data_IF_600697762882
#
_entry.id   IF_600697762882
#
_cell.length_a   1.000
_cell.length_b   1.000
_cell.length_c   1.000
_cell.angle_alpha   90.00
_cell.angle_beta   90.00
_cell.angle_gamma   90.00
#
_symmetry.space_group_name_H-M   'P 1'
#
loop_
_entity.id
_entity.type
_entity.pdbx_description
1 polymer ?
#
# COMPACT_ATOMS: atom_id res chain seq x y z
N UNK A 1 -66.77 75.37 -37.24
CA UNK A 1 -66.18 76.21 -36.00
C UNK A 1 -64.89 75.42 -35.39
N UNK A 2 -63.36 75.52 -35.70
CA UNK A 2 -62.72 75.42 -35.17
C UNK A 2 -62.43 74.49 -34.27
N UNK A 3 -61.27 74.11 -34.25
CA UNK A 3 -59.56 74.25 -34.23
C UNK A 3 -58.78 72.89 -33.66
N UNK A 4 -58.04 72.52 -34.79
CA UNK A 4 -56.78 72.21 -34.07
C UNK A 4 -56.59 72.03 -32.62
N UNK A 5 -55.62 70.58 -32.64
CA UNK A 5 -54.20 70.64 -32.29
C UNK A 5 -53.20 69.42 -32.74
N UNK A 6 -52.40 69.36 -33.32
CA UNK A 6 -51.53 68.29 -34.00
C UNK A 6 -50.36 67.80 -32.22
N UNK A 7 -50.38 66.66 -31.77
CA UNK A 7 -49.99 66.08 -30.90
C UNK A 7 -48.58 65.79 -31.42
N UNK A 8 -46.96 66.58 -31.01
CA UNK A 8 -46.23 65.86 -31.57
C UNK A 8 -45.76 64.76 -30.77
N UNK A 9 -45.38 64.23 -31.48
CA UNK A 9 -44.38 62.71 -30.91
C UNK A 9 -43.33 62.93 -30.68
N UNK A 10 -42.52 63.26 -29.48
CA UNK A 10 -41.17 62.84 -29.57
C UNK A 10 -40.45 61.45 -29.43
N UNK A 11 -39.56 61.27 -30.65
CA UNK A 11 -39.18 59.83 -30.74
C UNK A 11 -37.81 59.70 -29.33
N UNK A 12 -37.94 58.72 -28.66
CA UNK A 12 -37.81 58.13 -27.62
C UNK A 12 -36.14 57.87 -28.30
N UNK A 13 -34.92 58.15 -27.78
CA UNK A 13 -33.69 58.03 -28.13
C UNK A 13 -33.50 56.71 -27.31
N UNK A 14 -33.54 55.63 -27.30
CA UNK A 14 -33.02 53.93 -27.44
C UNK A 14 -31.23 54.19 -26.54
N UNK A 15 -31.21 54.57 -25.79
CA UNK A 15 -29.35 54.47 -25.46
C UNK A 15 -29.00 52.92 -25.76
N UNK A 16 -28.51 52.24 -26.25
CA UNK A 16 -28.27 50.80 -26.61
C UNK A 16 -27.05 51.29 -25.28
N UNK A 17 -26.57 50.17 -24.52
CA UNK A 17 -25.64 50.21 -23.37
C UNK A 17 -24.33 50.15 -24.03
N UNK A 18 -23.33 50.70 -24.14
CA UNK A 18 -22.14 50.81 -25.02
C UNK A 18 -21.43 49.53 -24.62
N UNK A 19 -20.90 48.27 -25.52
CA UNK A 19 -20.38 47.04 -24.72
C UNK A 19 -19.20 47.54 -24.42
N UNK A 20 -18.81 47.57 -22.99
CA UNK A 20 -17.36 47.77 -22.49
C UNK A 20 -16.61 46.90 -22.78
N UNK A 21 -15.67 47.05 -24.05
CA UNK A 21 -14.81 46.27 -23.77
C UNK A 21 -13.46 45.83 -23.21
N UNK A 22 -13.37 44.85 -22.83
CA UNK A 22 -12.34 44.25 -22.02
C UNK A 22 -11.63 44.94 -21.83
N UNK A 23 -11.17 45.33 -20.36
CA UNK A 23 -9.70 46.31 -20.50
C UNK A 23 -8.48 45.00 -20.74
N UNK A 24 -7.67 45.51 -21.55
CA UNK A 24 -6.28 44.73 -21.56
C UNK A 24 -5.88 44.76 -20.35
N UNK A 25 -5.53 43.25 -20.03
CA UNK A 25 -5.05 42.80 -18.92
C UNK A 25 -3.42 43.16 -19.03
N UNK A 26 -3.16 43.57 -17.86
CA UNK A 26 -1.67 43.72 -17.51
C UNK A 26 -0.69 43.03 -18.06
N UNK A 27 0.22 42.95 -18.33
CA UNK A 27 1.48 41.82 -18.35
C UNK A 27 1.65 41.40 -16.91
N UNK A 28 1.66 41.82 -15.93
CA UNK A 28 1.64 41.26 -14.78
C UNK A 28 0.95 40.10 -14.23
N UNK A 29 -0.30 40.75 -14.57
CA UNK A 29 -1.83 39.97 -14.58
C UNK A 29 -1.53 38.69 -15.34
N UNK A 30 -1.16 38.76 -16.90
CA UNK A 30 -0.91 37.28 -17.70
C UNK A 30 0.10 36.46 -17.14
N UNK A 31 1.36 37.42 -16.09
CA UNK A 31 2.62 36.62 -15.97
C UNK A 31 2.15 35.82 -14.81
N UNK A 32 1.29 36.68 -13.95
CA UNK A 32 0.56 35.49 -12.55
C UNK A 32 -0.26 34.57 -12.68
N UNK A 33 -1.32 34.57 -13.62
CA UNK A 33 -1.95 33.79 -14.32
C UNK A 33 -1.14 32.25 -14.91
N UNK A 34 -0.31 32.64 -15.69
CA UNK A 34 0.73 31.39 -16.53
C UNK A 34 1.51 30.86 -15.19
N UNK A 35 1.96 31.78 -13.87
CA UNK A 35 2.83 30.74 -12.62
C UNK A 35 1.62 29.62 -12.32
N UNK A 36 0.13 30.58 -12.36
CA UNK A 36 -0.62 29.71 -11.49
C UNK A 36 -1.32 28.50 -12.23
N UNK A 37 -0.85 28.66 -13.73
CA UNK A 37 -1.39 27.05 -14.59
C UNK A 37 -0.32 26.22 -13.97
N UNK A 38 1.25 27.01 -14.14
CA UNK A 38 2.24 25.96 -14.14
C UNK A 38 1.95 24.90 -13.05
N UNK A 39 1.74 25.91 -11.78
CA UNK A 39 1.73 25.85 -10.55
C UNK A 39 0.57 24.66 -9.58
N UNK A 40 -0.37 24.85 -11.19
CA UNK A 40 -1.73 23.32 -11.03
C UNK A 40 -0.90 22.61 -11.85
N UNK A 41 -0.23 22.54 -13.23
CA UNK A 41 0.32 21.46 -14.11
C UNK A 41 1.48 20.29 -12.95
N UNK A 42 2.12 21.00 -12.19
CA UNK A 42 3.17 20.77 -11.40
C UNK A 42 2.49 19.35 -10.57
N UNK A 43 1.36 20.37 -9.44
CA UNK A 43 0.74 19.55 -8.47
C UNK A 43 -0.25 18.73 -9.11
N UNK A 44 -0.61 18.42 -9.94
CA UNK A 44 -1.78 17.63 -10.96
C UNK A 44 -0.79 16.39 -11.27
N UNK A 45 0.43 16.73 -12.03
CA UNK A 45 1.19 15.70 -12.56
C UNK A 45 1.87 14.97 -11.33
N UNK A 46 2.25 15.79 -10.08
CA UNK A 46 2.58 15.06 -8.89
C UNK A 46 1.24 14.48 -8.37
N UNK A 47 0.62 14.82 -8.15
CA UNK A 47 -0.50 13.77 -7.00
C UNK A 47 -0.72 12.83 -8.32
N UNK A 48 -0.91 13.07 -9.31
CA UNK A 48 -1.33 11.85 -10.46
C UNK A 48 -0.56 11.02 -10.74
N UNK A 49 0.82 11.32 -10.26
CA UNK A 49 2.01 10.15 -10.42
C UNK A 49 2.29 9.46 -9.12
N UNK A 50 1.48 10.07 -7.89
CA UNK A 50 1.81 9.29 -6.63
C UNK A 50 0.19 8.40 -6.51
N UNK A 51 -0.71 9.14 -7.06
CA UNK A 51 -1.60 7.93 -6.89
C UNK A 51 -1.59 7.10 -8.12
N UNK A 52 -0.98 6.76 -9.05
CA UNK A 52 -0.89 5.74 -10.32
C UNK A 52 0.40 4.87 -9.74
N UNK A 53 1.21 5.47 -8.83
CA UNK A 53 2.53 4.36 -8.44
C UNK A 53 1.71 3.34 -7.17
N UNK A 54 0.72 3.87 -6.58
CA UNK A 54 0.39 3.06 -5.54
C UNK A 54 -0.12 1.76 -5.51
N UNK A 55 -1.04 1.56 -6.29
CA UNK A 55 -1.12 -0.11 -6.81
C UNK A 55 -0.08 -0.71 -6.71
N UNK A 56 0.70 -0.41 -7.57
CA UNK A 56 2.47 -1.85 -8.00
C UNK A 56 3.13 -1.91 -6.73
N UNK A 57 3.15 -0.58 -5.68
CA UNK A 57 3.58 -0.89 -4.61
C UNK A 57 2.85 -1.52 -3.56
N UNK A 58 2.07 -1.44 -3.23
CA UNK A 58 1.13 -2.50 -2.21
C UNK A 58 1.22 -3.99 -3.50
N UNK A 59 1.31 -4.25 -4.99
CA UNK A 59 1.63 -5.53 -4.92
C UNK A 59 2.41 -6.01 -4.80
N UNK A 60 4.05 -4.71 -4.76
CA UNK A 60 5.02 -5.38 -4.54
C UNK A 60 5.59 -5.59 -3.37
N UNK A 61 4.90 -4.91 -2.27
CA UNK A 61 5.01 -5.25 -0.83
C UNK A 61 4.09 -6.84 -0.12
N UNK A 62 3.02 -7.00 -1.05
CA UNK A 62 2.23 -7.86 -0.75
C UNK A 62 3.18 -8.96 -1.77
N UNK A 63 3.96 -9.00 -2.69
CA UNK A 63 4.65 -10.31 -3.29
C UNK A 63 5.89 -10.14 -2.41
N UNK A 64 6.56 -8.97 -1.73
CA UNK A 64 7.73 -9.57 -0.77
C UNK A 64 7.51 -10.60 0.32
N UNK A 65 6.49 -9.42 1.29
CA UNK A 65 5.67 -10.31 2.05
C UNK A 65 5.54 -12.28 1.89
N UNK A 66 4.66 -12.18 1.09
CA UNK A 66 4.61 -13.91 0.40
C UNK A 66 5.77 -14.61 0.32
N UNK A 67 7.17 -13.81 -0.42
CA UNK A 67 8.30 -14.53 -0.37
C UNK A 67 9.22 -14.72 1.05
N UNK A 68 8.50 -13.81 1.51
CA UNK A 68 9.77 -13.99 3.60
C UNK A 68 8.86 -15.13 3.81
N UNK A 69 7.40 -15.08 3.62
CA UNK A 69 6.63 -16.29 4.21
C UNK A 69 7.04 -17.82 3.61
N UNK A 70 7.34 -17.80 2.56
CA UNK A 70 7.93 -18.94 1.75
C UNK A 70 9.08 -19.57 2.39
N UNK A 71 10.00 -18.64 1.99
CA UNK A 71 11.17 -18.61 2.26
C UNK A 71 11.59 -19.27 4.19
N UNK A 72 10.88 -18.86 4.92
CA UNK A 72 10.18 -19.12 6.40
C UNK A 72 9.91 -20.81 6.39
N UNK A 73 8.60 -20.97 5.74
CA UNK A 73 8.49 -21.84 4.97
C UNK A 73 9.01 -23.13 4.93
N UNK A 74 10.31 -22.98 3.79
CA UNK A 74 10.86 -23.99 3.18
C UNK A 74 12.29 -24.66 4.40
N UNK A 75 12.33 -23.08 5.36
CA UNK A 75 13.67 -23.51 6.05
C UNK A 75 12.98 -24.58 7.17
N UNK A 76 11.37 -24.34 7.66
CA UNK A 76 10.72 -25.08 8.39
C UNK A 76 10.32 -26.43 8.14
N UNK A 77 9.99 -26.32 6.67
CA UNK A 77 10.23 -28.08 5.89
C UNK A 77 11.83 -28.67 6.05
N UNK A 78 12.68 -27.79 5.83
CA UNK A 78 13.77 -28.60 5.72
C UNK A 78 14.26 -29.15 7.17
N UNK A 79 13.93 -28.33 8.20
CA UNK A 79 14.08 -28.32 9.23
C UNK A 79 13.51 -30.02 10.18
N UNK A 80 12.03 -29.90 9.62
CA UNK A 80 11.55 -31.01 9.83
C UNK A 80 11.83 -32.47 8.85
N UNK A 81 12.50 -32.51 8.17
CA UNK A 81 13.07 -33.59 7.03
C UNK A 81 14.65 -33.56 8.06
N UNK A 82 15.58 -32.62 8.37
CA UNK A 82 16.26 -32.93 9.46
C UNK A 82 16.42 -33.66 10.80
N UNK A 83 14.77 -33.14 11.54
CA UNK A 83 14.65 -33.97 12.49
C UNK A 83 13.81 -35.08 12.45
N UNK A 84 13.10 -35.36 11.42
CA UNK A 84 12.64 -36.79 11.59
C UNK A 84 13.53 -37.95 10.92
N UNK A 85 15.38 -37.35 10.63
CA UNK A 85 16.35 -38.11 10.17
C UNK A 85 17.25 -37.93 11.46
N UNK A 86 16.65 -37.56 12.71
CA UNK A 86 17.64 -37.95 13.88
C UNK A 86 18.56 -36.74 13.61
N UNK A 87 18.94 -35.67 12.53
CA UNK A 87 19.73 -34.42 12.47
C UNK A 87 19.25 -33.67 13.27
N UNK A 88 19.64 -33.40 14.76
CA UNK A 88 19.11 -32.54 15.37
C UNK A 88 19.98 -31.01 15.41
N UNK A 89 21.17 -31.47 14.72
CA UNK A 89 22.15 -29.59 14.38
C UNK A 89 21.44 -29.48 13.06
N UNK A 90 21.20 -29.98 12.09
CA UNK A 90 20.55 -28.95 11.13
C UNK A 90 19.48 -28.98 11.08
N UNK A 91 18.82 -29.22 11.86
CA UNK A 91 17.47 -28.91 12.04
C UNK A 91 17.65 -27.54 12.81
N UNK A 92 18.09 -28.01 13.90
CA UNK A 92 18.31 -26.97 14.98
C UNK A 92 18.54 -25.37 13.93
N UNK A 93 19.55 -25.57 13.30
CA UNK A 93 20.09 -24.59 12.35
C UNK A 93 18.97 -23.81 10.92
N UNK A 94 18.06 -25.04 10.50
CA UNK A 94 17.23 -24.69 9.61
C UNK A 94 15.63 -23.66 10.15
N UNK A 95 15.63 -24.13 11.61
CA UNK A 95 15.24 -23.29 12.34
C UNK A 95 15.30 -22.24 12.82
N UNK A 96 16.57 -22.14 13.11
CA UNK A 96 17.44 -20.39 13.36
C UNK A 96 17.22 -19.54 11.96
N UNK A 97 17.74 -20.30 11.06
CA UNK A 97 17.47 -19.66 9.17
C UNK A 97 15.78 -19.22 9.25
N UNK A 98 14.96 -19.99 9.88
CA UNK A 98 13.60 -19.60 9.69
C UNK A 98 13.52 -17.75 10.06
N UNK A 99 13.42 -17.76 11.30
CA UNK A 99 13.21 -16.53 12.48
C UNK A 99 13.32 -15.40 11.65
N UNK A 100 14.84 -14.73 10.97
CA UNK A 100 14.32 -13.65 10.45
C UNK A 100 13.42 -13.74 8.94
N UNK A 101 13.35 -14.38 8.56
CA UNK A 101 12.15 -13.83 7.34
C UNK A 101 10.39 -14.04 8.40
N UNK A 102 10.35 -14.66 8.98
CA UNK A 102 9.80 -14.88 9.35
C UNK A 102 9.25 -13.32 10.73
N UNK A 103 9.87 -13.19 11.25
CA UNK A 103 9.90 -12.03 12.26
C UNK A 103 9.87 -10.59 11.24
N UNK A 104 10.09 -10.51 10.14
CA UNK A 104 9.81 -9.27 9.19
C UNK A 104 9.00 -9.65 8.39
N UNK A 105 8.12 -10.89 7.82
CA UNK A 105 6.98 -11.02 7.63
C UNK A 105 5.71 -10.51 8.63
N UNK A 106 5.64 -11.03 9.77
CA UNK A 106 5.36 -11.00 10.98
C UNK A 106 5.17 -9.17 10.81
N UNK A 107 6.05 -8.42 10.93
CA UNK A 107 6.22 -7.20 10.66
C UNK A 107 5.44 -6.49 9.57
N UNK A 108 5.54 -6.68 8.24
CA UNK A 108 5.03 -6.60 7.52
C UNK A 108 3.46 -6.69 7.04
N UNK A 109 2.96 -7.80 8.10
CA UNK A 109 1.79 -7.93 8.12
C UNK A 109 1.00 -6.86 9.05
N UNK A 110 1.55 -6.47 9.88
CA UNK A 110 1.25 -5.47 10.83
C UNK A 110 1.41 -3.96 10.40
N UNK A 111 2.07 -3.76 9.21
CA UNK A 111 2.64 -2.44 8.74
C UNK A 111 1.32 -2.39 7.28
N UNK A 112 0.88 -3.99 7.08
CA UNK A 112 -0.02 -3.70 6.57
C UNK A 112 -1.91 -3.84 6.55
N UNK A 113 -1.88 -3.08 8.55
CA UNK A 113 -3.19 -3.27 9.01
C UNK A 113 -3.68 -5.10 9.19
N UNK A 114 -2.81 -5.85 8.73
CA UNK A 114 -3.52 -7.59 8.89
C UNK A 114 -2.71 -8.16 10.45
N UNK A 115 -3.65 -7.55 10.97
CA UNK A 115 -3.06 -7.91 12.64
C UNK A 115 -3.42 -9.48 12.71
N UNK A 116 -4.51 -9.90 12.50
CA UNK A 116 -4.56 -11.62 12.56
C UNK A 116 -3.58 -12.43 12.16
N UNK A 117 -3.25 -11.70 10.87
CA UNK A 117 -2.23 -12.46 10.13
C UNK A 117 -0.94 -12.90 10.57
N UNK A 118 -0.48 -11.48 11.19
CA UNK A 118 0.88 -11.22 11.83
C UNK A 118 0.61 -12.41 13.32
N UNK A 119 -0.53 -12.27 14.02
CA UNK A 119 -1.06 -12.98 15.45
C UNK A 119 -0.72 -14.36 15.00
N UNK A 120 -0.78 -15.28 13.66
CA UNK A 120 -0.30 -16.24 13.43
C UNK A 120 1.12 -16.73 12.93
N UNK A 121 1.37 -14.99 12.56
CA UNK A 121 2.90 -15.38 12.02
C UNK A 121 3.78 -15.50 13.77
N UNK A 122 3.55 -14.67 14.54
CA UNK A 122 4.11 -14.84 15.62
C UNK A 122 3.57 -15.68 16.40
N UNK A 123 2.83 -16.96 16.21
CA UNK A 123 2.75 -17.87 17.44
C UNK A 123 3.48 -18.78 16.13
N UNK A 124 3.63 -18.76 15.14
CA UNK A 124 4.60 -20.10 14.12
C UNK A 124 6.31 -19.48 14.63
N UNK A 125 6.64 -18.19 14.69
CA UNK A 125 7.62 -18.30 15.21
C UNK A 125 7.88 -18.52 16.89
N UNK A 126 7.37 -18.67 17.59
CA UNK A 126 7.32 -19.37 18.84
C UNK A 126 7.19 -20.20 18.71
N UNK A 127 6.39 -21.29 17.74
CA UNK A 127 6.82 -22.94 17.62
C UNK A 127 8.39 -22.60 17.03
N UNK A 128 9.10 -21.98 16.15
CA UNK A 128 10.09 -22.22 15.41
C UNK A 128 11.23 -22.37 16.18
N UNK A 129 11.15 -21.17 17.47
CA UNK A 129 11.67 -20.91 18.69
C UNK A 129 11.85 -22.23 19.63
N UNK A 130 11.21 -22.48 20.04
CA UNK A 130 10.95 -24.05 20.77
C UNK A 130 10.98 -24.57 20.29
N UNK A 131 10.56 -25.39 18.96
CA UNK A 131 11.56 -26.27 18.44
C UNK A 131 12.71 -26.68 18.12
N UNK A 132 13.57 -25.23 17.65
CA UNK A 132 15.48 -24.92 17.89
C UNK A 132 15.62 -25.53 18.87
N UNK A 133 14.80 -24.73 20.53
CA UNK A 133 15.71 -25.53 21.27
C UNK A 133 15.41 -26.68 22.16
N UNK A 134 14.39 -27.36 21.39
CA UNK A 134 14.59 -28.56 22.11
C UNK A 134 15.05 -29.57 20.74
N UNK A 135 15.16 -29.19 19.30
CA UNK A 135 16.39 -29.96 18.57
C UNK A 135 17.71 -29.70 19.16
N UNK A 136 17.76 -28.44 20.17
CA UNK A 136 19.78 -28.38 20.60
C UNK A 136 19.58 -29.02 21.92
N UNK A 137 18.46 -29.92 22.68
CA UNK A 137 18.45 -30.92 23.46
C UNK A 137 18.03 -32.07 23.45
N UNK A 138 18.13 -32.39 21.93
CA UNK A 138 18.21 -34.06 21.11
C UNK A 138 16.90 -34.25 21.03
N UNK A 139 15.54 -33.31 21.50
CA UNK A 139 14.16 -33.89 21.83
C UNK A 139 13.27 -34.09 20.74
N UNK A 140 12.95 -35.49 20.64
CA UNK A 140 11.88 -35.64 19.15
C UNK A 140 10.63 -34.46 19.00
N UNK A 141 10.50 -34.07 20.01
CA UNK A 141 9.26 -33.16 20.21
C UNK A 141 9.60 -32.15 19.10
N UNK A 142 10.84 -31.47 19.05
CA UNK A 142 11.15 -30.58 18.16
C UNK A 142 10.02 -30.66 16.52
N UNK A 143 10.37 -31.67 16.44
CA UNK A 143 9.73 -31.89 15.19
C UNK A 143 8.23 -31.95 15.08
N UNK A 144 7.47 -32.24 16.06
CA UNK A 144 5.62 -31.72 16.21
C UNK A 144 6.16 -29.87 16.64
N UNK A 145 7.09 -29.65 16.90
CA UNK A 145 7.26 -28.10 17.18
C UNK A 145 6.81 -27.32 15.63
N UNK A 146 8.16 -28.12 14.61
CA UNK A 146 8.58 -27.29 13.41
C UNK A 146 7.21 -27.43 12.18
N UNK A 147 6.26 -29.10 12.69
CA UNK A 147 5.37 -29.28 12.12
C UNK A 147 3.88 -27.99 12.58
N UNK A 148 4.10 -27.55 13.84
CA UNK A 148 2.99 -26.86 13.99
C UNK A 148 3.01 -25.23 13.06
N UNK A 149 4.44 -25.05 13.51
CA UNK A 149 4.88 -23.54 12.71
C UNK A 149 4.64 -23.67 11.67
N UNK A 150 5.09 -25.01 10.81
CA UNK A 150 4.68 -25.14 8.79
C UNK A 150 3.17 -25.37 8.53
N UNK A 151 2.17 -25.41 9.82
CA UNK A 151 0.97 -25.38 9.70
C UNK A 151 0.28 -23.76 9.89
N UNK A 152 1.08 -23.20 10.83
CA UNK A 152 0.28 -21.86 11.18
C UNK A 152 1.34 -20.85 9.70
N UNK A 153 1.72 -21.20 8.93
CA UNK A 153 2.94 -20.56 8.33
C UNK A 153 1.73 -20.50 6.92
N UNK A 154 1.26 -22.33 6.71
CA UNK A 154 0.47 -22.54 5.60
C UNK A 154 -0.77 -21.98 5.58
N UNK A 155 -1.68 -21.46 6.74
CA UNK A 155 -2.61 -20.71 6.91
C UNK A 155 -2.59 -19.39 6.69
N UNK A 156 -1.38 -18.51 6.98
CA UNK A 156 -0.96 -17.22 6.48
C UNK A 156 -0.88 -17.29 5.01
N UNK A 157 0.12 -18.35 4.62
CA UNK A 157 -0.05 -18.03 3.06
C UNK A 157 -1.56 -18.31 2.14
N UNK A 158 -2.34 -18.67 2.48
CA UNK A 158 -3.15 -19.32 1.98
C UNK A 158 -4.46 -18.13 2.36
N UNK A 159 -4.04 -17.06 3.34
CA UNK A 159 -5.15 -16.21 3.91
C UNK A 159 -4.75 -14.92 2.60
N UNK A 160 -3.09 -14.78 2.29
CA UNK A 160 -3.24 -13.73 1.67
C UNK A 160 -3.40 -14.00 -0.17
N UNK A 161 -3.68 -12.92 -0.59
CA UNK A 161 -4.01 -12.71 -2.63
C UNK A 161 -2.72 -13.38 -3.03
N UNK A 162 -3.55 -13.92 -3.93
CA UNK A 162 -2.51 -14.70 -4.59
C UNK A 162 -1.93 -13.46 -6.01
#
# INVERSE_FOLDING_TARGET
MSLDDPSQSVPATVSTPASAAPAPMSFLTKAALAVAAVAVLVVGAWAYGRSSAAPDRDAADAARMRMMLLDARAQVLDAQLSLHSANFGNGAQHLEYAKPPLAAASKALRDADRDELATKADAALQQVMTGRDLAAKLSLDANSKAGEASRLLGEVLSALPR
#
